data_IF_424387837314
#
_entry.id   IF_424387837314
#
_cell.length_a   1.000
_cell.length_b   1.000
_cell.length_c   1.000
_cell.angle_alpha   90.00
_cell.angle_beta   90.00
_cell.angle_gamma   90.00
#
_symmetry.space_group_name_H-M   'P 1'
#
loop_
_entity.id
_entity.type
_entity.pdbx_description
1 polymer ?
#
# COMPACT_ATOMS: atom_id res chain seq x y z
N UNK A 1 -14.87 -0.62 18.42
CA UNK A 1 -13.51 0.43 18.29
C UNK A 1 -13.89 1.43 17.48
N UNK A 2 -13.99 1.85 16.27
CA UNK A 2 -14.55 2.69 15.72
C UNK A 2 -15.46 3.61 15.98
N UNK A 3 -16.35 3.34 16.45
CA UNK A 3 -17.71 4.22 16.86
C UNK A 3 -17.06 4.99 18.34
N UNK A 4 -15.83 4.57 19.17
CA UNK A 4 -14.80 5.38 20.50
C UNK A 4 -14.62 6.41 19.71
N UNK A 5 -13.82 6.20 18.48
CA UNK A 5 -12.82 7.10 17.79
C UNK A 5 -13.77 8.54 17.00
N UNK A 6 -15.27 7.99 16.70
CA UNK A 6 -16.19 8.63 16.03
C UNK A 6 -16.52 9.33 16.94
N UNK A 7 -17.30 9.06 18.34
CA UNK A 7 -17.60 9.93 19.02
C UNK A 7 -16.60 10.93 19.65
N UNK A 8 -15.31 10.79 20.24
CA UNK A 8 -14.47 11.98 20.73
C UNK A 8 -14.17 12.80 19.18
N UNK A 9 -14.74 12.66 17.87
CA UNK A 9 -14.06 13.30 16.82
C UNK A 9 -15.62 14.22 16.80
N UNK A 10 -16.20 13.59 17.30
CA UNK A 10 -18.08 14.77 17.39
C UNK A 10 -17.71 15.55 18.66
N UNK A 11 -17.15 14.93 19.71
CA UNK A 11 -16.86 15.57 20.70
C UNK A 11 -16.19 16.80 21.11
N UNK A 12 -14.86 16.82 20.02
CA UNK A 12 -13.59 17.94 20.08
C UNK A 12 -14.56 18.70 18.86
N UNK A 13 -14.84 18.08 17.88
CA UNK A 13 -15.50 19.26 17.06
C UNK A 13 -16.94 20.20 17.38
N UNK A 14 -17.23 19.64 18.36
CA UNK A 14 -18.78 19.85 19.07
C UNK A 14 -18.20 21.18 20.23
N UNK A 15 -16.95 20.59 21.03
CA UNK A 15 -16.24 22.03 21.76
C UNK A 15 -15.70 23.18 21.25
N UNK A 16 -15.37 22.88 19.50
CA UNK A 16 -14.65 24.08 18.95
C UNK A 16 -15.95 24.75 18.22
N UNK A 17 -16.82 24.13 18.05
CA UNK A 17 -17.66 25.32 17.64
C UNK A 17 -18.36 25.89 18.68
N UNK A 18 -18.43 25.40 19.73
CA UNK A 18 -18.99 26.29 21.09
C UNK A 18 -18.06 27.47 21.41
N UNK A 19 -16.98 27.07 21.11
CA UNK A 19 -15.87 28.40 21.29
C UNK A 19 -15.96 29.30 20.32
N UNK A 20 -16.06 29.28 19.11
CA UNK A 20 -16.22 29.70 18.10
C UNK A 20 -17.81 30.89 17.75
N UNK A 21 -18.72 30.46 19.01
CA UNK A 21 -19.86 30.50 19.00
C UNK A 21 -19.63 31.53 20.46
N UNK A 22 -18.48 31.58 21.18
CA UNK A 22 -18.64 32.47 21.86
C UNK A 22 -18.23 34.27 21.82
N UNK A 23 -19.40 34.94 22.07
CA UNK A 23 -18.28 36.48 21.53
C UNK A 23 -17.69 37.43 22.67
N UNK A 24 -16.71 37.43 21.73
CA UNK A 24 -15.56 37.90 23.57
C UNK A 24 -14.21 37.88 22.67
N UNK A 25 -12.94 38.80 23.02
CA UNK A 25 -11.80 39.25 22.67
C UNK A 25 -10.90 38.40 22.33
N UNK A 26 -11.31 37.29 22.25
CA UNK A 26 -10.56 35.73 22.05
C UNK A 26 -10.22 35.68 20.69
N UNK A 27 -11.49 35.92 19.65
CA UNK A 27 -11.22 35.79 18.04
C UNK A 27 -10.44 35.94 17.80
N UNK A 28 -8.82 36.66 17.63
CA UNK A 28 -7.54 36.46 16.59
C UNK A 28 -6.60 34.85 17.10
N UNK A 29 -6.89 34.25 18.72
CA UNK A 29 -6.21 33.57 19.00
C UNK A 29 -7.06 32.10 18.15
N UNK A 30 -8.49 32.18 18.66
CA UNK A 30 -9.57 31.18 17.56
C UNK A 30 -9.09 31.20 16.26
N UNK A 31 -8.64 32.08 15.24
CA UNK A 31 -8.34 32.20 14.04
C UNK A 31 -7.18 31.85 13.83
N UNK A 32 -6.50 31.57 14.94
CA UNK A 32 -4.68 31.18 14.58
C UNK A 32 -4.80 29.37 15.36
N UNK A 33 -5.57 29.12 16.12
CA UNK A 33 -5.56 28.09 15.86
C UNK A 33 -6.14 26.87 15.66
N UNK A 34 -7.60 27.66 14.82
CA UNK A 34 -8.02 26.86 13.65
C UNK A 34 -7.05 26.45 12.51
N UNK A 35 -6.45 27.78 11.55
CA UNK A 35 -5.25 28.14 10.98
C UNK A 35 -4.47 26.43 11.30
N UNK A 36 -3.75 26.86 12.51
CA UNK A 36 -2.93 25.53 12.87
C UNK A 36 -3.40 23.84 12.43
N UNK A 37 -4.73 23.99 13.33
CA UNK A 37 -5.71 22.83 13.51
C UNK A 37 -6.38 22.23 12.04
N UNK A 38 -6.47 22.96 10.85
CA UNK A 38 -7.04 23.04 9.57
C UNK A 38 -5.85 21.57 8.84
N UNK A 39 -4.54 22.32 8.83
CA UNK A 39 -3.73 21.06 8.07
C UNK A 39 -3.35 19.74 8.48
N UNK A 40 -3.78 19.63 10.22
CA UNK A 40 -3.81 18.07 10.83
C UNK A 40 -4.89 17.60 10.50
N UNK A 41 -6.45 18.24 10.15
CA UNK A 41 -7.33 17.32 9.98
C UNK A 41 -7.49 17.40 8.70
N UNK A 42 -6.94 17.94 7.73
CA UNK A 42 -6.44 17.47 6.33
C UNK A 42 -5.60 16.39 6.11
N UNK A 43 -4.35 16.19 6.81
CA UNK A 43 -3.52 15.08 6.51
C UNK A 43 -4.02 14.10 7.78
N UNK A 44 -4.74 13.82 8.13
CA UNK A 44 -5.41 12.42 9.14
C UNK A 44 -6.54 12.28 8.03
N UNK A 45 -7.44 12.80 7.65
CA UNK A 45 -8.56 12.86 6.59
C UNK A 45 -7.84 12.25 5.01
N UNK A 46 -6.62 12.52 4.79
CA UNK A 46 -5.57 11.89 3.72
C UNK A 46 -5.34 10.84 3.94
N UNK A 47 -4.47 10.45 5.47
CA UNK A 47 -4.16 8.94 5.46
C UNK A 47 -5.49 7.92 5.89
N UNK A 48 -6.61 8.70 6.33
CA UNK A 48 -7.63 7.84 6.21
C UNK A 48 -8.08 7.38 5.01
N UNK A 49 -8.37 8.06 4.22
CA UNK A 49 -9.19 8.14 2.91
C UNK A 49 -7.90 7.19 2.09
N UNK A 50 -6.68 7.47 2.54
CA UNK A 50 -5.83 6.00 1.62
C UNK A 50 -6.09 5.01 2.15
N UNK A 51 -6.35 4.67 3.91
CA UNK A 51 -6.60 3.35 4.26
C UNK A 51 -7.89 3.01 3.54
N UNK A 52 -8.70 3.45 3.55
CA UNK A 52 -9.95 3.50 2.85
C UNK A 52 -10.05 2.91 1.55
N UNK A 53 -9.66 3.28 0.62
CA UNK A 53 -9.45 3.34 -0.85
C UNK A 53 -8.16 1.70 -0.87
N UNK A 54 -7.55 1.91 -0.32
CA UNK A 54 -6.64 0.32 0.01
C UNK A 54 -7.52 -0.79 0.24
N UNK A 55 -8.75 -0.70 1.64
CA UNK A 55 -9.57 -1.49 1.55
C UNK A 55 -10.34 -1.86 0.50
N UNK A 56 -11.06 -1.12 -0.32
CA UNK A 56 -11.45 -0.95 -1.31
C UNK A 56 -10.87 -2.17 -2.25
N UNK A 57 -9.87 -1.89 -2.38
CA UNK A 57 -9.09 -2.59 -3.77
C UNK A 57 -8.56 -3.73 -3.23
N UNK A 58 -8.65 -4.10 -2.16
CA UNK A 58 -8.56 -5.70 -1.39
C UNK A 58 -9.74 -6.39 -1.37
N UNK A 59 -10.73 -5.48 -1.42
CA UNK A 59 -12.05 -6.45 -1.33
C UNK A 59 -12.42 -7.20 -2.49
N UNK A 60 -11.82 -7.23 -3.32
CA UNK A 60 -11.99 -8.03 -4.64
C UNK A 60 -10.91 -8.86 -4.69
N UNK A 61 -9.65 -8.94 -4.03
CA UNK A 61 -8.34 -9.59 -4.23
C UNK A 61 -8.81 -11.24 -3.64
N UNK A 62 -8.25 -11.99 -4.33
CA UNK A 62 -8.39 -13.42 -4.11
C UNK A 62 -6.55 -13.77 -3.51
N UNK A 63 -6.57 -14.09 -2.41
CA UNK A 63 -4.49 -14.07 -1.85
C UNK A 63 -4.52 -15.38 -2.64
N UNK A 64 -5.31 -16.69 -3.06
CA UNK A 64 -5.35 -17.70 -3.08
C UNK A 64 -3.92 -18.28 -4.05
N UNK A 65 -3.36 -19.71 -3.52
CA UNK A 65 -2.41 -19.29 -4.47
C UNK A 65 -2.12 -20.33 -5.96
N UNK A 66 -2.00 -19.68 -7.30
CA UNK A 66 -2.66 -19.88 -8.44
C UNK A 66 -1.35 -19.78 -8.89
N UNK A 67 -1.00 -20.80 -9.84
CA UNK A 67 -0.01 -20.87 -10.98
C UNK A 67 0.58 -20.08 -11.90
N UNK A 68 1.10 -18.91 -12.20
CA UNK A 68 1.69 -18.08 -13.01
C UNK A 68 2.89 -18.23 -13.66
N UNK A 69 3.09 -17.61 -15.09
CA UNK A 69 3.84 -17.61 -15.68
C UNK A 69 4.57 -16.44 -15.56
N UNK A 70 5.81 -16.50 -15.86
CA UNK A 70 6.68 -15.34 -16.12
C UNK A 70 7.45 -15.52 -17.50
N UNK A 71 7.75 -15.00 -18.16
CA UNK A 71 8.21 -14.72 -19.62
C UNK A 71 9.32 -13.95 -19.31
N UNK A 72 10.85 -13.92 -19.73
CA UNK A 72 12.09 -13.11 -19.88
C UNK A 72 12.47 -13.43 -21.17
N UNK A 73 13.20 -12.46 -21.58
CA UNK A 73 14.58 -12.68 -22.88
C UNK A 73 15.48 -12.55 -21.97
N UNK A 74 16.28 -13.63 -22.14
CA UNK A 74 17.91 -13.77 -22.04
C UNK A 74 18.78 -12.87 -22.63
N UNK A 75 19.75 -12.41 -22.11
CA UNK A 75 21.15 -11.43 -23.07
C UNK A 75 21.30 -12.48 -24.54
N UNK A 76 20.86 -12.97 -24.29
CA UNK A 76 21.42 -14.51 -25.95
C UNK A 76 20.14 -14.41 -26.89
N UNK A 77 18.99 -13.49 -26.51
CA UNK A 77 17.72 -13.40 -27.37
C UNK A 77 16.68 -14.55 -27.22
N UNK A 78 17.33 -15.78 -26.38
CA UNK A 78 16.26 -17.06 -25.82
C UNK A 78 15.31 -16.36 -25.05
N UNK A 79 13.90 -16.13 -25.60
CA UNK A 79 12.73 -16.44 -24.67
C UNK A 79 12.49 -17.45 -23.95
N UNK A 80 12.52 -17.47 -22.48
CA UNK A 80 12.35 -18.21 -21.54
C UNK A 80 10.88 -17.92 -20.83
N UNK A 81 10.48 -19.29 -20.60
CA UNK A 81 9.01 -19.37 -19.28
C UNK A 81 9.45 -20.21 -18.39
N UNK A 82 8.82 -19.61 -17.13
CA UNK A 82 8.73 -20.37 -16.36
C UNK A 82 7.09 -20.15 -15.53
N UNK A 83 6.69 -21.26 -15.04
CA UNK A 83 5.66 -21.12 -14.38
C UNK A 83 6.12 -21.34 -12.53
N UNK A 84 5.38 -20.52 -11.66
CA UNK A 84 5.77 -20.69 -10.35
C UNK A 84 4.38 -20.69 -9.67
N UNK A 85 3.85 -21.43 -8.81
CA UNK A 85 2.69 -21.54 -7.86
C UNK A 85 2.91 -20.47 -6.78
N UNK A 86 2.32 -19.06 -6.67
CA UNK A 86 2.95 -18.24 -5.82
C UNK A 86 1.29 -17.96 -4.99
N UNK A 87 1.48 -17.50 -3.43
CA UNK A 87 0.63 -16.89 -3.24
C UNK A 87 0.18 -15.71 -3.97
N UNK A 88 -1.12 -14.82 -3.69
CA UNK A 88 -1.36 -13.59 -3.86
C UNK A 88 -0.58 -12.36 -3.74
N UNK A 89 0.48 -12.40 -2.06
CA UNK A 89 0.90 -12.07 -1.62
C UNK A 89 2.63 -11.63 -2.31
N UNK A 90 3.07 -12.70 -2.38
CA UNK A 90 4.27 -13.26 -3.12
C UNK A 90 4.05 -12.89 -4.79
N UNK A 91 2.51 -13.05 -5.41
CA UNK A 91 2.81 -12.28 -6.85
C UNK A 91 2.72 -11.04 -7.10
N UNK A 92 2.35 -10.02 -5.60
CA UNK A 92 2.52 -8.75 -5.64
C UNK A 92 3.71 -8.53 -5.25
N UNK A 93 4.72 -8.91 -4.76
CA UNK A 93 6.52 -8.55 -4.21
C UNK A 93 7.10 -8.74 -5.73
N UNK A 94 6.47 -9.53 -6.81
CA UNK A 94 7.27 -10.21 -8.38
C UNK A 94 6.94 -9.16 -8.92
N UNK A 95 5.61 -8.65 -8.75
CA UNK A 95 4.69 -7.35 -10.09
C UNK A 95 5.69 -6.28 -9.66
N UNK A 96 6.26 -5.86 -8.37
CA UNK A 96 6.98 -5.29 -7.91
C UNK A 96 8.45 -5.52 -8.45
N UNK A 97 8.99 -6.80 -8.42
CA UNK A 97 10.39 -7.27 -8.35
C UNK A 97 10.88 -7.02 -10.26
N UNK A 98 9.83 -6.82 -10.87
CA UNK A 98 10.11 -7.16 -12.74
C UNK A 98 10.80 -5.67 -13.30
N UNK A 99 10.39 -4.60 -11.62
CA UNK A 99 10.68 -2.91 -12.46
C UNK A 99 12.32 -2.88 -11.76
N UNK A 100 12.38 -3.32 -11.16
CA UNK A 100 14.12 -3.34 -10.66
C UNK A 100 15.14 -4.54 -11.00
N UNK A 101 14.03 -5.73 -11.36
CA UNK A 101 15.10 -6.79 -11.68
C UNK A 101 15.78 -7.48 -10.14
N UNK A 102 16.20 -8.80 -10.19
CA UNK A 102 17.02 -9.42 -9.05
C UNK A 102 16.47 -10.45 -8.18
N UNK A 103 16.97 -10.53 -6.99
CA UNK A 103 16.42 -11.89 -6.61
C UNK A 103 15.71 -11.46 -4.91
N UNK A 104 14.70 -11.70 -4.94
CA UNK A 104 13.76 -11.79 -4.32
C UNK A 104 13.62 -13.05 -2.95
N UNK A 105 13.44 -12.59 -1.68
CA UNK A 105 12.73 -13.62 -0.59
C UNK A 105 11.09 -13.81 -0.20
N UNK A 106 10.86 -14.58 -0.97
CA UNK A 106 9.38 -15.31 -0.63
C UNK A 106 8.95 -15.77 0.28
N UNK A 107 7.76 -16.24 0.57
CA UNK A 107 7.00 -17.04 1.49
C UNK A 107 8.09 -18.15 1.72
N UNK A 108 7.48 -18.89 0.63
CA UNK A 108 7.84 -20.45 0.67
C UNK A 108 9.54 -20.79 0.03
N UNK A 109 10.26 -19.34 -0.97
CA UNK A 109 11.15 -19.70 -2.02
C UNK A 109 12.03 -18.07 -2.22
N UNK A 110 13.19 -18.57 -2.71
CA UNK A 110 13.82 -17.25 -3.22
C UNK A 110 13.33 -17.48 -4.92
N UNK A 111 13.07 -16.24 -5.14
CA UNK A 111 12.62 -16.33 -6.88
C UNK A 111 14.02 -15.17 -7.25
N UNK A 112 14.23 -15.32 -8.44
CA UNK A 112 15.02 -14.77 -9.80
C UNK A 112 14.43 -13.86 -9.95
N UNK A 113 13.95 -12.79 -10.37
CA UNK A 113 13.13 -12.01 -11.28
C UNK A 113 14.30 -11.33 -12.56
N UNK A 114 14.47 -11.58 -13.48
CA UNK A 114 14.76 -11.09 -14.13
C UNK A 114 14.40 -9.47 -14.55
N UNK A 115 15.66 -8.58 -15.19
CA UNK A 115 14.78 -6.92 -15.47
C UNK A 115 14.35 -7.36 -16.69
N UNK A 116 12.75 -6.52 -16.92
CA UNK A 116 12.38 -6.61 -18.24
C UNK A 116 11.65 -8.45 -18.31
N UNK A 117 11.22 -8.99 -17.52
CA UNK A 117 10.87 -10.12 -17.23
C UNK A 117 8.68 -9.84 -17.59
N UNK A 118 7.71 -10.34 -18.34
CA UNK A 118 6.72 -10.21 -18.93
C UNK A 118 6.03 -11.17 -17.85
N UNK A 119 5.13 -10.60 -17.12
CA UNK A 119 4.09 -11.15 -16.20
C UNK A 119 2.73 -11.40 -17.46
N UNK A 120 3.24 -13.32 -17.13
CA UNK A 120 1.69 -13.72 -17.95
C UNK A 120 0.89 -14.81 -17.23
N UNK A 121 -0.74 -14.48 -17.13
CA UNK A 121 -1.36 -14.92 -16.90
C UNK A 121 -1.88 -13.73 -15.65
N UNK A 122 -2.96 -14.07 -14.40
CA UNK A 122 -3.56 -13.91 -13.70
C UNK A 122 -2.42 -13.02 -12.69
N UNK A 123 -1.64 -12.04 -12.82
CA UNK A 123 -1.35 -11.29 -11.94
C UNK A 123 -1.83 -9.90 -10.63
N UNK A 124 -1.41 -9.70 -9.75
CA UNK A 124 -2.07 -8.63 -9.32
C UNK A 124 -1.68 -7.15 -10.14
N UNK A 125 -2.76 -6.32 -9.88
CA UNK A 125 -2.74 -5.18 -10.43
C UNK A 125 -1.47 -4.31 -10.04
N UNK A 126 -0.96 -2.93 -10.39
CA UNK A 126 -0.46 -3.06 -9.39
C UNK A 126 -0.85 -2.20 -8.52
N UNK A 127 -1.90 -1.45 -8.66
CA UNK A 127 -2.80 -0.88 -7.56
C UNK A 127 -3.09 -1.41 -6.23
N UNK A 128 -3.27 -2.70 -6.47
CA UNK A 128 -3.50 -4.26 -5.43
C UNK A 128 -2.34 -4.41 -4.79
N UNK A 129 -1.00 -4.34 -5.99
CA UNK A 129 0.39 -4.67 -5.17
C UNK A 129 0.94 -3.38 -4.15
N UNK A 130 0.69 -2.17 -4.30
CA UNK A 130 0.44 -0.85 -3.87
C UNK A 130 -0.32 -0.86 -2.59
N UNK A 131 -1.37 -0.95 -2.82
CA UNK A 131 -2.57 -1.44 -1.66
C UNK A 131 -1.98 -2.09 -0.29
N UNK A 132 -1.60 -3.38 -1.03
CA UNK A 132 -1.07 -4.20 0.01
C UNK A 132 0.17 -3.83 0.67
N UNK A 133 1.23 -2.87 -0.08
CA UNK A 133 2.34 -2.12 0.86
C UNK A 133 1.87 -1.64 1.58
N UNK A 134 1.04 -0.62 1.50
CA UNK A 134 0.23 0.29 2.82
C UNK A 134 -0.31 0.03 3.72
N UNK A 135 -1.31 -1.23 3.37
CA UNK A 135 -2.10 -2.03 4.52
C UNK A 135 -0.54 -2.55 5.56
N UNK A 136 0.95 -2.48 4.80
CA UNK A 136 1.67 -3.26 5.42
C UNK A 136 1.92 -4.51 5.74
N UNK A 137 1.04 -5.67 4.82
CA UNK A 137 1.03 -7.10 4.68
C UNK A 137 2.09 -7.43 3.43
N UNK A 138 2.59 -6.40 2.61
CA UNK A 138 3.56 -7.36 1.98
C UNK A 138 5.45 -7.07 2.45
N UNK A 139 5.71 -7.59 3.09
CA UNK A 139 7.18 -8.17 3.23
C UNK A 139 8.01 -8.06 2.05
N UNK A 140 8.29 -7.97 1.19
CA UNK A 140 8.94 -8.21 -0.03
C UNK A 140 10.28 -7.63 0.11
N UNK A 141 11.47 -8.79 0.55
CA UNK A 141 12.55 -8.07 0.33
C UNK A 141 13.44 -8.19 -0.16
N UNK A 142 14.21 -7.52 -1.29
CA UNK A 142 15.19 -8.21 -2.09
C UNK A 142 16.39 -8.78 -1.25
N UNK A 143 16.53 -10.14 -1.64
CA UNK A 143 17.91 -10.77 -1.10
C UNK A 143 19.20 -10.18 -1.95
N UNK A 144 20.52 -9.40 -1.61
CA UNK A 144 21.54 -9.49 -2.41
C UNK A 144 22.17 -11.00 -2.06
N UNK A 145 22.09 -11.56 -3.40
CA UNK A 145 22.99 -13.34 -3.25
C UNK A 145 24.46 -12.38 -3.53
N UNK A 146 25.24 -12.00 -2.81
CA UNK A 146 26.46 -11.78 -2.28
C UNK A 146 27.29 -13.38 -2.21
N UNK A 147 27.17 -13.51 -3.25
CA UNK A 147 28.15 -14.86 -3.37
C UNK A 147 29.13 -14.30 -4.28
N UNK A 148 30.55 -14.91 -3.32
CA UNK A 148 31.89 -14.83 -3.86
C UNK A 148 32.29 -14.18 -5.03
#
# INVERSE_FOLDING_TARGET
MTLIYLLICVFMGLALLLLLLRPGHTRPLTLWLFSALLPVLVAVTAALYGQAQAQRTLAGFDPAVLDRALAWQDAGGTENTATVSLSGLDAACVVRAVQRGGTYKLSASTLFVPRGAQLLGPWPSREQADALMLSGQLGCRRVNISGE
#
